data_IF_296964649594
#
_entry.id   IF_296964649594
#
_cell.length_a   1.000
_cell.length_b   1.000
_cell.length_c   1.000
_cell.angle_alpha   90.00
_cell.angle_beta   90.00
_cell.angle_gamma   90.00
#
_symmetry.space_group_name_H-M   'P 1'
#
loop_
_entity.id
_entity.type
_entity.pdbx_description
1 polymer ?
#
# COMPACT_ATOMS: atom_id res chain seq x y z
N UNK A 1 -4.15 -8.31 -14.09
CA UNK A 1 -2.76 -8.10 -13.98
C UNK A 1 -2.57 -6.98 -12.81
N UNK A 2 -2.25 -7.90 -11.52
CA UNK A 2 -1.68 -7.77 -10.74
C UNK A 2 -0.41 -7.73 -10.30
N UNK A 3 0.40 -7.61 -10.60
CA UNK A 3 1.90 -7.21 -10.60
C UNK A 3 2.66 -5.98 -9.88
N UNK A 4 2.80 -5.94 -8.82
CA UNK A 4 3.35 -4.68 -8.53
C UNK A 4 5.29 -4.24 -8.53
N UNK A 5 5.31 -5.73 -8.99
CA UNK A 5 6.72 -6.14 -9.17
C UNK A 5 7.14 -5.53 -10.98
N UNK A 6 6.31 -5.79 -11.42
CA UNK A 6 6.62 -5.21 -13.00
C UNK A 6 6.37 -4.04 -13.13
N UNK A 7 6.18 -3.01 -11.98
CA UNK A 7 6.21 -1.75 -12.17
C UNK A 7 7.12 -0.87 -11.86
N UNK A 8 7.48 -1.86 -10.74
CA UNK A 8 8.83 -1.06 -9.96
C UNK A 8 10.35 -1.29 -10.56
N UNK A 9 10.59 -2.53 -11.23
CA UNK A 9 11.93 -2.31 -11.69
C UNK A 9 12.27 -1.97 -12.86
N UNK A 10 11.57 -1.81 -14.11
CA UNK A 10 11.34 -0.43 -15.16
C UNK A 10 12.26 1.02 -14.52
N UNK A 11 11.27 0.85 -13.46
CA UNK A 11 10.87 2.69 -12.64
C UNK A 11 12.12 3.03 -12.10
N UNK A 12 12.87 2.00 -11.28
CA UNK A 12 13.95 2.53 -10.41
C UNK A 12 15.36 2.00 -11.35
N UNK A 13 14.99 1.13 -12.29
CA UNK A 13 16.49 0.22 -12.82
C UNK A 13 17.34 -0.39 -12.36
N UNK A 14 16.82 -1.01 -11.31
CA UNK A 14 17.70 -1.84 -10.32
C UNK A 14 16.72 -2.52 -9.36
N UNK A 15 16.67 -3.67 -9.23
CA UNK A 15 15.67 -4.47 -8.58
C UNK A 15 16.49 -5.57 -7.77
N UNK A 16 16.42 -4.83 -6.53
CA UNK A 16 17.14 -5.85 -5.31
C UNK A 16 15.66 -5.72 -4.37
N UNK A 17 15.79 -6.88 -4.52
CA UNK A 17 14.26 -7.67 -3.44
C UNK A 17 14.30 -6.85 -2.06
N UNK A 18 14.05 -5.82 -2.03
CA UNK A 18 14.87 -4.80 -0.70
C UNK A 18 13.36 -3.54 -1.13
N UNK A 19 11.76 -4.14 -0.25
CA UNK A 19 11.20 -3.14 -0.15
C UNK A 19 11.16 -1.78 0.62
N UNK A 20 12.19 -1.47 1.62
CA UNK A 20 12.36 -0.74 1.80
C UNK A 20 12.47 0.44 1.26
N UNK A 21 13.17 0.68 -0.12
CA UNK A 21 13.29 2.17 -1.12
C UNK A 21 11.73 1.55 -1.38
N UNK A 22 10.53 1.18 -1.43
CA UNK A 22 9.75 1.36 -2.36
C UNK A 22 8.69 2.12 -1.31
N UNK A 23 8.67 3.00 -0.30
CA UNK A 23 7.94 3.58 0.50
C UNK A 23 7.42 5.21 -0.34
N UNK A 24 7.20 6.26 0.59
CA UNK A 24 6.31 7.30 0.36
C UNK A 24 7.82 7.87 -0.53
N UNK A 25 9.00 8.26 -0.47
CA UNK A 25 9.95 8.88 -0.90
C UNK A 25 9.93 8.54 -2.45
N UNK A 26 9.72 7.41 -2.71
CA UNK A 26 9.82 6.40 -4.22
C UNK A 26 8.48 6.92 -4.87
N UNK A 27 7.62 7.42 -4.11
CA UNK A 27 6.50 7.20 -4.88
C UNK A 27 6.57 9.26 -5.03
N UNK A 28 6.74 10.20 -4.33
CA UNK A 28 7.24 11.19 -4.39
C UNK A 28 8.02 11.65 -5.66
N UNK A 29 8.89 10.63 -5.39
CA UNK A 29 9.85 10.73 -6.70
C UNK A 29 9.11 10.51 -8.08
N UNK A 30 8.75 9.65 -7.91
CA UNK A 30 7.69 9.42 -9.13
C UNK A 30 6.58 10.33 -9.75
N UNK A 31 6.18 10.74 -8.75
CA UNK A 31 4.61 11.83 -8.64
C UNK A 31 5.59 13.34 -9.28
N UNK A 32 7.02 13.52 -8.73
CA UNK A 32 7.38 14.90 -9.45
C UNK A 32 7.86 14.78 -11.14
N UNK A 33 8.01 13.55 -11.44
CA UNK A 33 8.73 13.51 -12.68
C UNK A 33 7.66 13.12 -13.63
N UNK A 34 6.75 12.67 -13.28
CA UNK A 34 5.22 12.16 -14.40
C UNK A 34 3.80 13.13 -13.93
N UNK A 35 3.90 13.21 -13.25
CA UNK A 35 2.51 14.41 -12.47
C UNK A 35 1.45 13.68 -12.99
N UNK A 36 1.49 12.23 -12.36
CA UNK A 36 -0.17 11.72 -12.49
C UNK A 36 -1.17 12.21 -11.73
N UNK A 37 -2.39 12.01 -12.61
CA UNK A 37 -3.23 12.76 -11.33
C UNK A 37 -3.80 11.70 -10.26
N UNK A 38 -4.98 12.38 -9.37
CA UNK A 38 -5.29 11.69 -8.28
C UNK A 38 -6.00 10.30 -8.74
N UNK A 39 -5.64 9.27 -8.26
CA UNK A 39 -6.18 7.97 -8.84
C UNK A 39 -5.40 6.78 -9.41
N UNK A 40 -4.36 7.30 -10.23
CA UNK A 40 -3.82 7.08 -11.22
C UNK A 40 -2.64 6.23 -10.88
N UNK A 41 -2.24 6.23 -9.43
CA UNK A 41 -1.20 5.28 -8.99
C UNK A 41 -1.50 5.31 -7.46
N UNK A 42 -1.37 4.52 -6.82
CA UNK A 42 -1.50 4.45 -5.42
C UNK A 42 -0.81 2.99 -4.87
N UNK A 43 -0.36 2.98 -3.98
CA UNK A 43 0.53 2.20 -3.66
C UNK A 43 0.31 1.69 -1.84
N UNK A 44 -0.04 0.42 -1.80
CA UNK A 44 -0.16 0.22 -0.56
C UNK A 44 0.84 -0.72 0.55
N UNK A 45 1.38 0.12 1.23
CA UNK A 45 2.83 -0.25 2.04
C UNK A 45 2.07 -1.47 3.11
N UNK A 46 3.08 -2.20 3.23
CA UNK A 46 2.90 -3.36 4.79
C UNK A 46 4.40 -3.00 5.38
N UNK A 47 3.91 -2.72 6.80
CA UNK A 47 5.24 -2.64 7.19
C UNK A 47 5.80 -4.15 7.43
N UNK A 48 7.01 -4.27 7.82
CA UNK A 48 7.51 -6.04 8.81
C UNK A 48 6.26 -5.54 10.30
N UNK A 49 6.28 -6.52 11.22
CA UNK A 49 5.48 -6.88 12.26
C UNK A 49 6.63 -6.88 13.36
N UNK A 50 6.15 -5.73 14.26
CA UNK A 50 7.09 -5.77 15.22
C UNK A 50 6.90 -6.57 16.30
N UNK A 51 8.47 -6.93 16.63
CA UNK A 51 8.62 -8.04 17.31
C UNK A 51 7.84 -7.50 18.59
N UNK A 52 6.72 -8.93 19.32
CA UNK A 52 6.09 -9.17 20.30
C UNK A 52 4.75 -8.44 20.02
N UNK A 53 4.32 -7.80 18.68
CA UNK A 53 3.37 -7.44 18.58
C UNK A 53 2.80 -8.12 17.39
N UNK A 54 1.26 -8.92 17.55
CA UNK A 54 0.22 -9.44 16.58
C UNK A 54 -0.21 -8.60 15.81
N UNK A 55 0.27 -7.61 15.12
CA UNK A 55 -0.51 -6.32 14.62
C UNK A 55 0.60 -6.05 13.22
N UNK A 56 0.37 -5.50 11.98
CA UNK A 56 0.80 -5.53 11.14
C UNK A 56 0.30 -3.64 10.43
N UNK A 57 1.32 -3.36 10.49
CA UNK A 57 0.64 -1.80 10.07
C UNK A 57 0.92 -1.80 8.77
N UNK A 58 -0.03 -0.92 7.90
CA UNK A 58 -0.40 -0.68 7.15
C UNK A 58 -0.76 0.71 6.52
N UNK A 59 0.01 1.69 5.19
CA UNK A 59 -0.72 2.98 4.54
C UNK A 59 -0.92 2.71 2.85
N UNK A 60 -2.37 2.76 2.99
CA UNK A 60 -2.65 3.55 1.59
C UNK A 60 -2.36 4.83 1.19
N UNK A 61 -1.31 5.00 0.13
CA UNK A 61 -0.71 6.25 -0.39
C UNK A 61 -0.89 6.48 -1.79
N UNK A 62 -1.65 7.66 -2.18
CA UNK A 62 -1.82 8.14 -3.63
C UNK A 62 -0.71 8.90 -3.91
N UNK A 63 -0.26 8.89 -5.30
CA UNK A 63 1.32 9.75 -5.74
C UNK A 63 0.34 10.93 -5.54
N UNK A 64 -0.39 11.47 -5.77
CA UNK A 64 -1.00 12.90 -5.82
C UNK A 64 -1.88 13.32 -4.68
N UNK A 65 -2.58 12.70 -3.98
CA UNK A 65 -3.07 12.78 -3.12
C UNK A 65 -2.77 12.28 -1.57
N UNK A 66 -1.43 11.74 -1.49
CA UNK A 66 -1.19 11.49 -0.15
C UNK A 66 -1.55 10.19 0.60
N UNK A 67 -1.45 10.55 1.71
CA UNK A 67 -1.94 9.04 2.19
C UNK A 67 -3.17 9.36 2.09
N UNK A 68 -3.90 8.58 1.83
CA UNK A 68 -5.64 7.88 1.84
C UNK A 68 -6.11 7.41 3.28
N UNK A 69 -5.31 6.43 3.74
CA UNK A 69 -5.86 5.55 4.78
C UNK A 69 -4.51 5.26 5.57
N UNK A 70 -4.50 4.62 6.48
CA UNK A 70 -3.55 4.25 8.02
C UNK A 70 -4.17 3.31 8.80
N UNK A 71 -3.90 2.31 9.39
CA UNK A 71 -4.04 1.37 9.85
C UNK A 71 -3.84 0.03 9.99
N UNK A 72 -4.02 -0.87 10.61
CA UNK A 72 -3.11 -2.01 10.85
C UNK A 72 -4.51 -2.85 10.65
N UNK A 73 -3.64 -4.41 10.60
CA UNK A 73 -4.07 -5.74 10.68
C UNK A 73 -3.56 -6.90 11.68
N UNK A 74 -4.79 -7.52 12.28
CA UNK A 74 -3.61 -8.88 12.98
C UNK A 74 -3.60 -9.86 12.34
N UNK A 75 -1.88 -10.24 12.88
CA UNK A 75 -1.29 -11.45 12.18
C UNK A 75 -1.94 -12.56 11.72
N UNK A 76 -2.54 -13.02 12.85
CA UNK A 76 -3.58 -14.03 12.86
C UNK A 76 -4.61 -14.44 11.78
N UNK A 77 -5.46 -13.06 11.53
CA UNK A 77 -6.32 -12.67 10.46
C UNK A 77 -5.34 -12.96 9.12
N UNK A 78 -4.44 -12.64 8.75
CA UNK A 78 -3.57 -13.36 7.63
C UNK A 78 -3.26 -14.16 7.97
N UNK A 79 -2.61 -15.41 8.17
CA UNK A 79 -2.75 -16.45 8.38
C UNK A 79 -4.15 -17.05 8.51
N UNK A 80 -4.51 -16.99 9.33
CA UNK A 80 -6.09 -17.78 8.51
C UNK A 80 -6.54 -18.19 6.72
N UNK A 81 -5.80 -17.35 6.07
CA UNK A 81 -6.17 -17.17 4.83
C UNK A 81 -5.38 -17.11 3.32
N UNK A 82 -6.00 -17.86 2.43
CA UNK A 82 -4.94 -17.99 1.39
C UNK A 82 -4.57 -16.55 0.49
N UNK A 83 -3.18 -16.60 -0.23
CA UNK A 83 -2.95 -15.34 -0.67
C UNK A 83 -3.16 -14.50 -1.56
N UNK A 84 -4.91 -15.26 -2.34
CA UNK A 84 -5.81 -14.63 -3.62
C UNK A 84 -6.98 -14.63 -2.75
N UNK A 85 -7.45 -13.32 -3.05
CA UNK A 85 -8.86 -13.24 -2.46
C UNK A 85 -9.99 -13.63 -3.45
N UNK A 86 -11.18 -14.54 -2.30
CA UNK A 86 -12.39 -15.13 -2.94
C UNK A 86 -13.56 -14.34 -2.96
N UNK A 87 -14.47 -15.20 -3.67
CA UNK A 87 -15.85 -13.92 -3.78
C UNK A 87 -16.47 -13.94 -2.10
N UNK A 88 -16.75 -13.19 -1.95
CA UNK A 88 -17.01 -12.91 -0.33
C UNK A 88 -16.13 -12.45 0.90
N UNK A 89 -14.88 -12.51 0.45
CA UNK A 89 -13.91 -12.62 1.34
C UNK A 89 -13.72 -11.09 1.89
N UNK A 90 -14.39 -11.12 3.50
CA UNK A 90 -14.33 -10.08 4.45
C UNK A 90 -12.59 -10.03 5.39
N UNK A 91 -12.03 -9.10 4.84
CA UNK A 91 -10.67 -9.23 6.23
C UNK A 91 -11.09 -7.88 6.86
N UNK A 92 -10.45 -8.53 8.21
CA UNK A 92 -10.73 -7.46 9.25
C UNK A 92 -9.00 -6.58 9.24
N UNK A 93 -10.02 -5.48 8.94
CA UNK A 93 -9.23 -4.03 8.60
C UNK A 93 -9.28 -3.07 9.79
N UNK A 94 -8.03 -3.04 10.71
CA UNK A 94 -8.04 -1.48 11.53
C UNK A 94 -8.07 -0.28 11.32
N UNK A 95 -8.80 0.37 10.82
CA UNK A 95 -8.39 2.12 10.46
C UNK A 95 -8.19 2.65 11.41
N UNK A 96 -6.78 3.82 11.32
CA UNK A 96 -6.50 4.69 12.49
C UNK A 96 -6.90 5.76 12.26
N UNK A 97 -6.58 6.12 10.41
CA UNK A 97 -6.60 7.60 9.70
C UNK A 97 -7.10 7.05 8.45
N UNK A 98 -8.58 7.88 8.04
CA UNK A 98 -9.00 7.83 7.05
C UNK A 98 -9.35 9.07 6.56
N UNK A 99 -8.52 9.51 5.00
CA UNK A 99 -8.49 10.58 4.56
C UNK A 99 -10.40 10.68 3.77
N UNK A 100 -11.26 12.02 4.24
CA UNK A 100 -12.86 11.71 4.09
C UNK A 100 -12.35 12.04 1.84
N UNK A 101 -12.64 11.44 1.44
CA UNK A 101 -12.95 11.14 0.02
C UNK A 101 -13.39 12.92 -0.11
N UNK A 102 -13.46 13.84 -1.17
CA UNK A 102 -14.02 14.55 -1.45
C UNK A 102 -15.42 13.90 -2.30
N UNK A 103 -16.59 14.26 -1.52
CA UNK A 103 -17.85 13.84 -1.81
C UNK A 103 -17.98 14.17 -3.67
N UNK A 104 -17.88 13.33 -4.80
CA UNK A 104 -18.74 13.76 -5.89
C UNK A 104 -20.00 14.41 -5.69
N UNK A 105 -20.24 15.17 -6.22
CA UNK A 105 -21.37 15.54 -6.27
C UNK A 105 -22.86 15.22 -6.65
#
# INVERSE_FOLDING_TARGET
>A
MREGELIAGPLVGWNFGEGHLHNEQLLAAVQRRCNFEAGDIRVVILEGQPIHVQKQWYRIVDAKAGVLETGYVEVKDMLSRQPWPEAGDEFPVHVTTQRAVPGTP
#
